data_IF_497419727564
#
_entry.id   IF_497419727564
#
_cell.length_a   1.000
_cell.length_b   1.000
_cell.length_c   1.000
_cell.angle_alpha   90.00
_cell.angle_beta   90.00
_cell.angle_gamma   90.00
#
_symmetry.space_group_name_H-M   'P 1'
#
loop_
_entity.id
_entity.type
_entity.pdbx_description
1 polymer ?
#
# COMPACT_ATOMS: atom_id res chain seq x y z
N UNK A 1 -6.42 0.72 -18.79
CA UNK A 1 -5.45 -0.51 -18.18
C UNK A 1 -5.70 -1.86 -17.55
N UNK A 2 -6.60 -1.19 -16.02
CA UNK A 2 -6.51 -2.35 -15.39
C UNK A 2 -7.86 -2.98 -15.53
N UNK A 3 -8.80 -2.25 -16.27
CA UNK A 3 -9.96 -3.01 -17.45
C UNK A 3 -9.35 -3.90 -18.27
N UNK A 4 -8.33 -3.37 -19.59
CA UNK A 4 -8.22 -4.44 -20.23
C UNK A 4 -7.19 -5.20 -19.66
N UNK A 5 -6.46 -5.44 -18.85
CA UNK A 5 -5.73 -6.30 -18.24
C UNK A 5 -6.75 -6.97 -17.78
N UNK A 6 -7.68 -7.26 -16.61
CA UNK A 6 -8.68 -7.92 -16.61
C UNK A 6 -9.69 -8.11 -17.55
N UNK A 7 -9.90 -8.04 -18.64
CA UNK A 7 -10.96 -8.37 -19.83
C UNK A 7 -9.70 -9.32 -20.55
N UNK A 8 -8.44 -9.24 -20.87
CA UNK A 8 -7.69 -9.75 -21.46
C UNK A 8 -7.59 -11.63 -21.00
N UNK A 9 -7.89 -11.37 -19.60
CA UNK A 9 -7.51 -13.01 -19.14
C UNK A 9 -8.85 -13.33 -18.73
N UNK A 10 -9.47 -12.80 -19.16
CA UNK A 10 -11.11 -13.38 -19.03
C UNK A 10 -12.33 -13.11 -17.86
N UNK A 11 -11.74 -11.95 -17.12
CA UNK A 11 -12.50 -11.54 -16.19
C UNK A 11 -12.95 -10.44 -16.23
N UNK A 12 -14.53 -10.24 -15.92
CA UNK A 12 -15.11 -8.96 -16.28
C UNK A 12 -15.40 -7.77 -15.06
N UNK A 13 -14.52 -6.33 -15.17
CA UNK A 13 -14.17 -6.11 -13.76
C UNK A 13 -15.33 -5.03 -13.79
N UNK A 14 -15.64 -4.53 -12.53
CA UNK A 14 -16.70 -4.00 -11.78
C UNK A 14 -16.10 -2.79 -11.34
N UNK A 15 -15.90 -1.63 -11.61
CA UNK A 15 -15.28 -0.59 -10.75
C UNK A 15 -16.33 0.32 -9.82
N UNK A 16 -15.91 0.93 -8.92
CA UNK A 16 -16.67 1.34 -7.82
C UNK A 16 -15.43 2.51 -7.13
N UNK A 17 -15.89 4.16 -7.05
CA UNK A 17 -15.57 4.73 -5.79
C UNK A 17 -15.12 4.15 -4.19
N UNK A 18 -13.81 4.24 -3.61
CA UNK A 18 -13.78 4.26 -2.77
C UNK A 18 -14.39 4.45 -1.62
N UNK A 19 -15.16 5.77 -1.63
CA UNK A 19 -15.69 6.92 -0.88
C UNK A 19 -14.29 7.45 -0.29
N UNK A 20 -13.03 7.15 -0.80
CA UNK A 20 -12.09 8.33 -0.19
C UNK A 20 -11.15 9.11 -1.70
N UNK A 21 -10.08 8.36 -1.78
CA UNK A 21 -9.44 8.87 -2.64
C UNK A 21 -8.91 7.92 -4.32
N UNK A 22 -9.27 6.84 -4.13
CA UNK A 22 -9.33 6.11 -4.90
C UNK A 22 -10.33 4.84 -5.73
N UNK A 23 -10.07 4.08 -6.25
CA UNK A 23 -11.43 2.90 -6.87
C UNK A 23 -11.15 1.65 -6.50
N UNK A 24 -11.94 0.86 -6.34
CA UNK A 24 -11.85 -0.41 -6.11
C UNK A 24 -12.73 -1.05 -7.35
N UNK A 25 -12.28 -2.47 -7.94
CA UNK A 25 -12.48 -3.20 -9.15
C UNK A 25 -12.72 -4.37 -8.52
N UNK A 26 -14.01 -4.73 -9.12
CA UNK A 26 -14.15 -6.30 -8.55
C UNK A 26 -14.17 -7.18 -9.82
N UNK A 27 -14.07 -8.30 -9.74
CA UNK A 27 -13.79 -9.27 -10.74
C UNK A 27 -14.81 -10.62 -10.03
N UNK A 28 -16.03 -10.99 -10.41
CA UNK A 28 -16.86 -12.18 -9.53
C UNK A 28 -16.00 -13.48 -10.80
N UNK A 29 -15.66 -14.44 -9.45
CA UNK A 29 -15.20 -15.86 -10.15
C UNK A 29 -15.53 -16.54 -9.58
N UNK A 30 -15.51 -17.75 -10.17
CA UNK A 30 -16.32 -19.11 -9.56
C UNK A 30 -15.41 -19.66 -8.45
N UNK A 31 -16.19 -20.20 -7.24
CA UNK A 31 -16.01 -20.23 -6.48
C UNK A 31 -15.01 -21.75 -5.99
N UNK A 32 -13.77 -21.75 -6.51
CA UNK A 32 -12.99 -22.88 -7.28
C UNK A 32 -11.14 -22.62 -6.62
N UNK A 33 -10.98 -21.59 -6.26
CA UNK A 33 -9.59 -20.99 -5.84
C UNK A 33 -9.80 -20.54 -4.27
N UNK A 34 -8.26 -21.35 -3.55
CA UNK A 34 -8.07 -20.87 -2.52
C UNK A 34 -7.81 -19.36 -2.14
N UNK A 35 -7.57 -18.42 -1.06
CA UNK A 35 -7.22 -17.21 -1.04
C UNK A 35 -5.84 -16.98 -1.08
N UNK A 36 -4.78 -18.08 -1.46
CA UNK A 36 -3.33 -18.16 -1.72
C UNK A 36 -3.59 -17.49 -3.32
N UNK A 37 -4.14 -18.75 -4.34
CA UNK A 37 -4.60 -18.66 -5.21
C UNK A 37 -5.17 -17.34 -6.48
N UNK A 38 -6.06 -16.78 -5.57
CA UNK A 38 -6.27 -15.49 -5.72
C UNK A 38 -5.64 -14.16 -5.23
N UNK A 39 -4.85 -14.49 -4.26
CA UNK A 39 -4.04 -13.20 -4.16
C UNK A 39 -3.26 -13.01 -5.08
N UNK A 40 -2.44 -14.46 -5.27
CA UNK A 40 -1.34 -14.93 -6.51
C UNK A 40 -2.16 -13.91 -7.65
N UNK A 41 -3.14 -14.57 -8.35
CA UNK A 41 -3.73 -14.09 -9.66
C UNK A 41 -3.76 -12.22 -9.35
N UNK A 42 -4.51 -11.85 -8.36
CA UNK A 42 -4.51 -10.21 -7.89
C UNK A 42 -3.00 -9.17 -7.88
N UNK A 43 -2.23 -10.34 -7.59
CA UNK A 43 -0.78 -10.08 -7.65
C UNK A 43 -0.01 -10.39 -9.42
N UNK A 44 -0.50 -10.69 -9.77
CA UNK A 44 -0.30 -11.69 -11.34
C UNK A 44 -0.87 -10.09 -12.40
N UNK A 45 -1.86 -9.79 -12.01
CA UNK A 45 -2.64 -8.47 -12.76
C UNK A 45 -1.86 -7.37 -11.99
N UNK A 46 -1.41 -7.00 -11.05
CA UNK A 46 -0.55 -5.63 -11.01
C UNK A 46 0.98 -5.84 -11.51
N UNK A 47 1.34 -6.95 -11.58
CA UNK A 47 2.44 -7.14 -12.41
C UNK A 47 2.22 -6.72 -14.08
N UNK A 48 1.29 -7.46 -14.51
CA UNK A 48 0.62 -7.17 -15.83
C UNK A 48 0.78 -5.96 -16.41
N UNK A 49 -0.02 -5.03 -15.48
CA UNK A 49 -1.00 -3.69 -15.09
C UNK A 49 1.00 -2.58 -15.48
N UNK A 50 1.84 -3.21 -14.28
CA UNK A 50 3.33 -2.50 -14.45
C UNK A 50 4.12 -2.69 -15.70
N UNK A 51 4.12 -4.07 -16.03
CA UNK A 51 4.54 -4.64 -17.30
C UNK A 51 4.15 -3.45 -18.84
N UNK A 52 2.93 -3.45 -18.82
CA UNK A 52 2.06 -2.64 -19.19
C UNK A 52 2.45 -0.86 -19.36
N UNK A 53 2.26 -0.90 -18.36
CA UNK A 53 2.45 1.04 -18.30
C UNK A 53 4.06 1.39 -17.29
N UNK A 54 4.67 0.96 -17.83
CA UNK A 54 6.14 1.43 -16.99
C UNK A 54 6.12 2.73 -16.85
N UNK A 55 6.40 3.29 -15.33
CA UNK A 55 6.75 4.42 -14.96
C UNK A 55 5.48 4.84 -14.55
N UNK A 56 4.21 4.37 -14.69
CA UNK A 56 2.55 5.07 -13.66
C UNK A 56 2.18 3.81 -12.71
N UNK A 57 2.30 2.76 -12.81
CA UNK A 57 1.93 2.03 -12.41
C UNK A 57 3.23 1.09 -11.31
N UNK A 58 3.17 0.85 -10.20
CA UNK A 58 4.41 0.52 -9.66
C UNK A 58 3.52 -0.73 -8.92
N UNK A 59 4.05 -2.02 -8.80
CA UNK A 59 4.17 -3.52 -8.51
C UNK A 59 5.15 -3.31 -6.74
N UNK A 60 5.94 -2.36 -6.72
CA UNK A 60 6.80 -2.69 -5.58
C UNK A 60 6.44 -2.12 -4.88
N UNK A 61 7.01 -2.74 -3.35
CA UNK A 61 5.97 -2.88 -2.17
C UNK A 61 6.22 -1.34 -1.14
N UNK A 62 7.03 -0.51 -1.83
CA UNK A 62 7.40 1.09 -1.05
C UNK A 62 6.25 2.18 -1.07
N UNK A 63 6.51 2.58 -0.18
CA UNK A 63 4.83 4.02 -0.63
C UNK A 63 6.02 5.08 -0.89
N UNK A 64 7.56 4.89 -1.52
CA UNK A 64 8.13 6.22 -1.53
C UNK A 64 8.94 6.17 -2.98
N UNK A 65 8.66 4.74 -3.51
CA UNK A 65 8.69 4.69 -5.44
C UNK A 65 7.79 4.90 -5.99
N UNK A 66 6.39 5.31 -5.55
CA UNK A 66 4.84 5.49 -6.40
C UNK A 66 4.85 7.23 -7.20
N UNK A 67 5.76 7.19 -8.22
CA UNK A 67 4.77 7.70 -9.32
C UNK A 67 3.66 6.93 -10.02
N UNK A 68 2.71 7.02 -9.34
CA UNK A 68 1.58 5.75 -10.03
C UNK A 68 0.17 5.19 -9.05
N UNK A 69 -0.64 4.71 -9.60
CA UNK A 69 -1.81 4.07 -9.10
C UNK A 69 -1.31 2.46 -8.63
N UNK A 70 -1.37 2.51 -7.08
CA UNK A 70 -0.70 1.05 -6.59
C UNK A 70 -1.68 0.56 -6.77
N UNK A 71 -1.97 -1.03 -7.45
CA UNK A 71 -2.74 -2.23 -7.34
C UNK A 71 -2.56 -3.02 -6.20
N UNK A 72 -3.22 -2.84 -5.18
CA UNK A 72 -3.25 -3.21 -4.08
C UNK A 72 -3.41 -5.06 -3.87
N UNK A 73 -3.08 -5.86 -4.36
CA UNK A 73 -3.33 -6.90 -4.33
C UNK A 73 -3.09 -7.83 -2.76
N UNK A 74 -2.69 -7.07 -1.77
CA UNK A 74 -2.61 -7.69 -0.49
C UNK A 74 -4.00 -7.56 0.02
N UNK A 75 -5.16 -6.44 -0.74
CA UNK A 75 -6.55 -6.54 0.11
C UNK A 75 -7.49 -8.21 -0.24
N UNK A 76 -6.88 -8.89 -1.26
CA UNK A 76 -7.18 -10.28 -1.29
C UNK A 76 -6.57 -11.51 -0.12
N UNK A 77 -5.83 -11.21 0.67
CA UNK A 77 -5.24 -11.93 1.25
C UNK A 77 -6.89 -12.25 2.38
N UNK A 78 -6.91 -12.97 3.31
CA UNK A 78 -7.42 -13.35 4.36
C UNK A 78 -7.78 -12.40 5.47
N UNK A 79 -9.44 -11.93 6.25
CA UNK A 79 -9.28 -10.90 6.56
C UNK A 79 -8.96 -9.54 6.33
N UNK A 80 -8.95 -9.27 5.03
CA UNK A 80 -8.72 -8.59 5.10
C UNK A 80 -9.89 -7.33 4.84
N UNK A 81 -10.13 -5.76 5.29
CA UNK A 81 -11.72 -5.31 5.22
C UNK A 81 -11.79 -4.46 4.02
N UNK A 82 -12.86 -4.37 3.46
CA UNK A 82 -13.02 -3.70 1.92
C UNK A 82 -13.96 -2.91 2.08
N UNK A 83 -14.65 -1.98 1.96
CA UNK A 83 -15.79 -1.07 1.94
C UNK A 83 -16.57 -1.60 1.01
N UNK A 84 -17.76 -1.87 1.28
CA UNK A 84 -18.92 -2.50 0.40
C UNK A 84 -19.20 -1.67 -0.49
N UNK A 85 -19.73 -2.68 -1.48
CA UNK A 85 -20.76 -1.69 -2.79
C UNK A 85 -21.89 -0.43 -1.71
N UNK A 86 -22.04 0.97 -1.77
CA UNK A 86 -23.17 1.46 -1.14
C UNK A 86 -23.05 1.59 0.27
N UNK A 87 -21.93 1.43 1.27
CA UNK A 87 -21.66 1.87 2.16
C UNK A 87 -21.30 2.92 2.65
N UNK A 88 -21.64 3.90 3.30
CA UNK A 88 -21.03 5.12 3.80
C UNK A 88 -19.79 4.80 4.36
N UNK A 89 -18.90 5.80 4.06
CA UNK A 89 -17.69 6.09 4.76
C UNK A 89 -17.56 7.50 5.71
N UNK A 90 -16.83 7.29 6.73
CA UNK A 90 -16.85 8.13 7.84
C UNK A 90 -16.03 9.56 7.41
N UNK A 91 -16.32 10.15 6.46
CA UNK A 91 -16.53 11.97 5.93
C UNK A 91 -17.08 12.99 6.20
N UNK A 92 -16.16 13.96 6.17
CA UNK A 92 -17.21 14.52 7.14
C UNK A 92 -18.36 14.89 5.92
N UNK A 93 -18.67 14.30 4.89
CA UNK A 93 -19.62 14.81 3.97
C UNK A 93 -20.20 13.43 3.86
N UNK A 94 -20.06 12.80 4.31
CA UNK A 94 -20.80 11.13 4.44
C UNK A 94 -20.90 10.38 2.81
N UNK A 95 -19.60 10.44 2.40
CA UNK A 95 -19.15 9.79 0.81
C UNK A 95 -19.41 8.26 1.01
N UNK A 96 -20.35 8.17 -0.36
CA UNK A 96 -20.87 6.58 -0.11
C UNK A 96 -19.85 5.77 -1.47
N UNK A 97 -18.90 4.35 -0.63
CA UNK A 97 -18.49 4.01 -2.05
C UNK A 97 -19.27 3.27 -2.94
N UNK A 98 -19.07 4.16 -4.09
CA UNK A 98 -20.70 3.86 -4.82
C UNK A 98 -19.89 3.42 -6.35
N UNK A 99 -20.58 2.49 -6.79
CA UNK A 99 -20.62 1.45 -8.08
C UNK A 99 -20.83 2.37 -9.18
N UNK A 100 -19.52 2.11 -10.41
CA UNK A 100 -20.08 3.30 -11.49
C UNK A 100 -20.16 2.47 -12.63
N UNK A 101 -20.02 2.68 -13.81
CA UNK A 101 -19.59 2.44 -15.19
C UNK A 101 -18.63 2.82 -15.53
N UNK A 102 -18.13 2.15 -16.50
CA UNK A 102 -16.48 2.17 -16.56
C UNK A 102 -16.47 3.61 -17.70
N UNK A 103 -17.52 3.96 -18.11
CA UNK A 103 -16.98 5.27 -18.88
C UNK A 103 -17.25 6.52 -18.02
N UNK A 104 -18.02 6.22 -16.79
CA UNK A 104 -17.63 6.96 -15.95
C UNK A 104 -16.21 7.55 -14.83
N UNK A 105 -15.79 6.56 -15.07
CA UNK A 105 -14.62 6.30 -14.04
C UNK A 105 -13.32 7.31 -14.02
N UNK A 106 -13.05 8.12 -15.40
CA UNK A 106 -12.32 8.63 -15.61
C UNK A 106 -12.15 10.35 -15.17
N UNK A 107 -13.92 10.66 -15.47
CA UNK A 107 -14.52 11.91 -15.01
C UNK A 107 -14.93 12.63 -13.77
N UNK A 108 -15.14 11.06 -12.97
CA UNK A 108 -16.01 10.92 -11.27
C UNK A 108 -15.31 11.80 -10.33
N UNK A 109 -15.59 12.99 -9.58
CA UNK A 109 -15.23 13.15 -8.82
C UNK A 109 -16.01 12.28 -7.30
N UNK A 110 -15.46 11.72 -6.67
CA UNK A 110 -16.00 11.09 -5.55
C UNK A 110 -16.53 11.89 -4.55
N UNK A 111 -16.65 13.04 -4.33
CA UNK A 111 -16.96 14.13 -3.66
C UNK A 111 -18.65 14.13 -4.03
N UNK A 112 -19.06 13.71 -5.27
CA UNK A 112 -20.43 14.25 -5.83
C UNK A 112 -21.37 13.31 -5.66
N UNK A 113 -20.85 11.96 -4.86
CA UNK A 113 -21.02 10.31 -4.24
C UNK A 113 -21.36 10.48 -2.69
N UNK A 114 -22.20 10.37 -1.76
CA UNK A 114 -23.03 10.85 -0.83
C UNK A 114 -24.44 10.40 -0.44
N UNK A 115 -24.34 10.03 1.03
CA UNK A 115 -25.46 9.70 1.57
C UNK A 115 -26.73 10.55 0.79
N UNK A 116 -26.64 11.53 0.63
CA UNK A 116 -27.82 12.25 -0.23
C UNK A 116 -27.79 12.42 -1.60
N UNK A 117 -26.70 12.08 -2.42
CA UNK A 117 -27.39 12.04 -3.47
C UNK A 117 -27.44 10.55 -4.62
N UNK A 118 -26.64 9.68 -3.88
CA UNK A 118 -26.44 8.26 -4.32
C UNK A 118 -28.34 8.00 -4.32
N UNK A 119 -29.26 7.96 -3.74
CA UNK A 119 -30.22 7.47 -3.69
C UNK A 119 -30.62 7.72 -5.30
N UNK A 120 -31.08 8.96 -5.30
CA UNK A 120 -31.73 9.45 -6.18
C UNK A 120 -30.95 9.05 -7.77
N UNK A 121 -29.69 9.32 -7.65
CA UNK A 121 -28.61 8.45 -9.28
C UNK A 121 -29.01 7.02 -8.98
N UNK A 122 -29.23 6.12 -8.05
CA UNK A 122 -29.91 4.96 -8.34
C UNK A 122 -31.28 4.49 -8.67
N UNK A 123 -32.28 5.15 -8.16
CA UNK A 123 -33.30 5.61 -8.50
C UNK A 123 -33.31 6.00 -10.42
N UNK A 124 -32.69 6.73 -10.61
CA UNK A 124 -32.60 7.24 -11.78
C UNK A 124 -32.10 6.02 -12.89
N UNK A 125 -30.64 5.58 -12.82
CA UNK A 125 -29.88 4.51 -13.56
C UNK A 125 -30.24 3.38 -13.55
N UNK A 126 -30.73 2.94 -11.92
CA UNK A 126 -30.08 1.64 -11.39
C UNK A 126 -29.08 0.90 -11.33
N UNK A 127 -28.36 -0.16 -10.85
CA UNK A 127 -27.07 -0.49 -10.66
C UNK A 127 -26.21 -1.07 -11.78
N UNK A 128 -25.34 0.00 -11.38
CA UNK A 128 -24.21 -0.16 -12.51
C UNK A 128 -23.52 -1.60 -12.63
N UNK A 129 -23.72 -2.29 -11.51
CA UNK A 129 -23.67 -3.75 -11.39
C UNK A 129 -24.34 -4.83 -11.21
N UNK A 130 -25.58 -4.68 -11.74
CA UNK A 130 -26.32 -5.37 -12.15
C UNK A 130 -26.15 -7.33 -12.94
N UNK A 131 -25.03 -7.18 -14.13
CA UNK A 131 -24.95 -8.07 -14.55
C UNK A 131 -23.65 -8.99 -13.93
N UNK A 132 -22.86 -8.22 -12.69
CA UNK A 132 -22.16 -8.75 -11.91
C UNK A 132 -21.92 -10.59 -12.02
N UNK A 133 -23.27 -11.33 -11.46
CA UNK A 133 -23.47 -12.53 -11.12
C UNK A 133 -23.47 -13.24 -12.05
N UNK A 134 -23.83 -12.76 -12.96
CA UNK A 134 -23.47 -13.53 -14.26
C UNK A 134 -22.48 -13.43 -15.33
N UNK A 135 -21.50 -12.64 -14.94
CA UNK A 135 -20.43 -12.70 -15.30
C UNK A 135 -18.79 -12.82 -14.50
N UNK A 136 -19.11 -14.43 -13.84
CA UNK A 136 -17.97 -15.32 -13.01
C UNK A 136 -16.83 -15.69 -14.36
N UNK A 137 -15.43 -15.42 -14.48
CA UNK A 137 -14.59 -15.36 -14.49
C UNK A 137 -14.14 -16.54 -14.01
N UNK A 138 -12.83 -16.87 -14.89
CA UNK A 138 -11.85 -17.82 -14.29
C UNK A 138 -10.05 -17.21 -13.72
N UNK A 139 -9.98 -18.05 -12.81
CA UNK A 139 -8.24 -17.58 -12.71
C UNK A 139 -7.09 -18.20 -13.50
N UNK A 140 -7.59 -19.03 -14.32
CA UNK A 140 -6.34 -20.42 -14.31
C UNK A 140 -5.70 -19.59 -15.63
N UNK A 141 -5.89 -18.20 -16.44
CA UNK A 141 -4.98 -17.77 -17.35
C UNK A 141 -3.72 -17.01 -16.22
N UNK A 142 -4.49 -16.42 -15.52
CA UNK A 142 -3.62 -15.53 -14.49
C UNK A 142 -2.66 -16.53 -13.46
N UNK A 143 -3.04 -17.55 -12.98
CA UNK A 143 -2.02 -18.63 -12.19
C UNK A 143 -1.35 -19.19 -13.77
N UNK A 144 -1.30 -19.13 -14.80
CA UNK A 144 -0.59 -19.95 -15.84
C UNK A 144 0.62 -18.72 -15.67
N UNK A 145 0.15 -17.48 -15.84
CA UNK A 145 1.48 -16.35 -16.19
C UNK A 145 1.75 -16.15 -15.17
N UNK A 146 1.30 -16.23 -14.09
CA UNK A 146 1.92 -15.97 -12.59
C UNK A 146 2.83 -17.48 -12.70
N UNK A 147 3.22 -18.56 -12.91
CA UNK A 147 4.19 -19.64 -13.12
C UNK A 147 5.30 -19.09 -14.36
N UNK A 148 4.53 -18.23 -15.47
CA UNK A 148 5.62 -17.88 -16.48
C UNK A 148 6.49 -16.99 -16.29
N UNK A 149 6.34 -15.91 -15.28
CA UNK A 149 7.28 -14.71 -14.66
C UNK A 149 7.52 -15.13 -13.21
N UNK A 150 7.68 -16.47 -12.67
CA UNK A 150 8.25 -17.06 -11.74
C UNK A 150 7.70 -16.05 -10.14
N UNK A 151 8.49 -16.24 -9.39
CA UNK A 151 8.13 -15.98 -8.00
C UNK A 151 8.63 -14.63 -8.10
N UNK A 152 7.77 -13.55 -7.87
CA UNK A 152 8.39 -11.88 -7.76
C UNK A 152 9.73 -11.80 -7.24
N UNK A 153 10.98 -10.90 -7.71
CA UNK A 153 11.25 -10.55 -6.84
C UNK A 153 11.55 -10.50 -5.78
N UNK A 154 11.77 -10.90 -4.92
CA UNK A 154 11.73 -11.04 -3.05
C UNK A 154 12.84 -9.50 -3.17
N UNK A 155 12.31 -8.60 -2.19
CA UNK A 155 13.49 -7.38 -1.46
C UNK A 155 14.42 -8.63 -0.79
N UNK A 156 15.39 -8.71 -1.35
CA UNK A 156 16.49 -9.23 -0.86
C UNK A 156 16.01 -9.68 0.91
N UNK A 157 15.68 -11.02 1.32
CA UNK A 157 15.40 -11.58 2.33
C UNK A 157 16.61 -11.37 3.46
N UNK A 158 16.69 -10.52 4.29
CA UNK A 158 17.65 -9.99 4.99
C UNK A 158 18.16 -10.75 5.93
N UNK A 159 19.38 -11.01 5.90
CA UNK A 159 20.68 -11.64 7.21
C UNK A 159 19.72 -13.09 7.76
N UNK A 160 20.47 -14.05 7.34
CA UNK A 160 20.74 -15.14 8.31
C UNK A 160 20.55 -14.44 9.95
N UNK A 161 19.96 -15.54 10.63
CA UNK A 161 20.19 -15.23 12.11
C UNK A 161 21.75 -15.30 12.59
N UNK A 162 21.87 -14.43 13.48
CA UNK A 162 23.32 -14.75 14.56
C UNK A 162 22.90 -15.38 15.53
N UNK A 163 23.94 -16.03 16.48
CA UNK A 163 23.83 -17.08 17.52
C UNK A 163 22.79 -16.04 18.22
N UNK A 164 23.25 -15.12 18.66
CA UNK A 164 22.28 -14.36 19.78
C UNK A 164 20.71 -13.85 19.34
N UNK A 165 20.41 -14.40 18.40
CA UNK A 165 19.31 -13.79 17.81
C UNK A 165 18.62 -12.48 17.88
N UNK A 166 19.59 -11.51 17.50
CA UNK A 166 19.61 -10.17 16.67
C UNK A 166 19.94 -10.34 15.01
N UNK A 167 18.86 -9.91 14.34
CA UNK A 167 18.60 -9.57 13.15
C UNK A 167 20.07 -8.67 12.47
N UNK A 168 20.68 -8.78 11.50
CA UNK A 168 21.67 -8.33 11.15
C UNK A 168 20.50 -7.79 9.77
N UNK A 169 20.67 -6.40 9.63
CA UNK A 169 20.30 -5.81 8.42
C UNK A 169 21.04 -5.69 7.57
N UNK A 170 20.44 -6.40 6.30
CA UNK A 170 21.37 -6.67 5.31
C UNK A 170 21.42 -5.47 4.39
N UNK A 171 20.72 -4.23 4.64
CA UNK A 171 21.03 -3.18 3.98
C UNK A 171 21.74 -1.97 5.30
N UNK A 172 22.75 -1.08 4.53
CA UNK A 172 23.39 0.02 5.07
C UNK A 172 21.80 1.02 5.60
N UNK A 173 21.15 0.74 6.63
CA UNK A 173 20.34 1.68 7.21
C UNK A 173 20.51 2.07 7.88
N UNK A 174 20.33 3.73 7.84
CA UNK A 174 20.34 4.57 9.17
C UNK A 174 18.79 5.30 9.39
N UNK A 175 18.30 5.84 11.09
CA UNK A 175 17.39 5.75 11.67
C UNK A 175 18.03 7.34 11.59
N UNK A 176 16.86 8.78 11.16
CA UNK A 176 16.93 9.95 10.87
C UNK A 176 16.48 10.50 12.54
N UNK A 177 14.96 9.82 12.01
CA UNK A 177 13.94 10.23 12.71
C UNK A 177 12.75 10.14 13.22
N UNK A 178 12.20 10.10 14.77
CA UNK A 178 11.10 9.76 14.70
C UNK A 178 10.01 10.65 14.75
N UNK A 179 8.49 10.96 14.56
CA UNK A 179 7.94 12.00 14.86
C UNK A 179 6.66 11.90 15.21
N UNK A 180 5.45 12.84 16.12
CA UNK A 180 4.43 12.51 15.53
C UNK A 180 3.44 12.35 14.40
N UNK A 181 3.97 13.73 13.38
CA UNK A 181 3.11 13.86 12.19
C UNK A 181 4.43 13.54 11.28
N UNK A 182 3.82 13.97 10.06
CA UNK A 182 4.57 13.46 8.54
C UNK A 182 5.34 14.64 8.56
N UNK A 183 4.71 16.00 8.74
CA UNK A 183 5.22 17.25 8.30
C UNK A 183 6.75 17.55 9.38
N UNK A 184 6.80 17.27 10.33
CA UNK A 184 8.12 17.11 11.47
C UNK A 184 8.65 15.78 10.81
N UNK A 185 8.45 14.75 10.29
CA UNK A 185 9.41 13.98 9.67
C UNK A 185 10.26 14.16 8.05
N UNK A 186 9.25 14.83 7.25
CA UNK A 186 10.02 15.56 6.11
C UNK A 186 11.01 16.81 6.82
N UNK A 187 10.82 17.71 7.64
CA UNK A 187 11.39 18.82 8.20
C UNK A 187 12.79 17.79 8.71
N UNK A 188 12.42 16.98 9.38
CA UNK A 188 13.76 15.95 10.40
C UNK A 188 14.47 15.47 8.80
N UNK A 189 13.91 15.33 7.87
CA UNK A 189 14.68 14.62 7.07
C UNK A 189 15.52 15.82 5.61
N UNK A 190 14.68 16.96 5.59
CA UNK A 190 15.69 18.03 4.89
C UNK A 190 16.40 18.60 5.65
N UNK A 191 16.52 18.81 7.47
CA UNK A 191 17.73 19.00 8.13
C UNK A 191 19.12 17.86 7.89
N UNK A 192 18.43 16.68 7.89
CA UNK A 192 19.37 15.84 7.75
C UNK A 192 20.31 15.34 5.97
N UNK A 193 19.47 16.21 5.12
CA UNK A 193 20.06 16.64 4.27
C UNK A 193 21.02 17.90 4.12
N UNK A 194 20.81 18.59 4.48
CA UNK A 194 21.17 19.96 4.69
C UNK A 194 22.64 19.62 5.84
N UNK A 195 22.61 18.65 6.63
CA UNK A 195 23.83 18.06 7.35
C UNK A 195 25.02 17.48 6.44
N UNK A 196 24.34 16.37 5.34
CA UNK A 196 25.17 15.48 4.14
C UNK A 196 24.57 15.68 3.20
N UNK A 197 25.01 16.96 2.31
CA UNK A 197 24.50 17.45 1.28
C UNK A 197 25.25 16.13 -0.16
N UNK A 198 26.79 15.95 0.04
CA UNK A 198 26.97 14.84 -0.97
C UNK A 198 26.60 13.43 -0.49
N UNK A 199 25.96 13.04 0.34
CA UNK A 199 24.96 11.86 0.86
C UNK A 199 23.77 11.78 -0.31
N UNK A 200 22.85 12.99 0.35
CA UNK A 200 21.42 13.79 -0.01
C UNK A 200 21.43 13.61 -1.23
N UNK A 201 22.81 14.14 -2.56
CA UNK A 201 22.67 14.44 -3.60
C UNK A 201 22.90 13.12 -4.51
N UNK A 202 23.05 11.60 -3.44
CA UNK A 202 23.37 10.69 -4.31
C UNK A 202 22.12 9.99 -4.14
N UNK A 203 21.10 10.36 -3.06
CA UNK A 203 20.33 9.63 -2.72
C UNK A 203 18.89 9.10 -3.84
N UNK A 204 18.37 8.11 -3.91
CA UNK A 204 17.41 7.81 -5.09
C UNK A 204 15.90 8.26 -4.37
N UNK A 205 14.86 8.59 -4.47
CA UNK A 205 13.37 8.73 -4.07
C UNK A 205 13.45 7.38 -2.64
N UNK A 206 13.82 5.90 -3.73
CA UNK A 206 13.82 4.72 -3.01
C UNK A 206 14.59 4.46 -2.09
N UNK A 207 15.46 5.33 -1.50
CA UNK A 207 16.92 5.51 -0.28
C UNK A 207 16.11 6.21 0.80
N UNK A 208 15.02 6.91 0.28
CA UNK A 208 14.49 7.58 1.48
C UNK A 208 12.95 7.06 1.90
N UNK A 209 13.48 6.52 3.34
CA UNK A 209 12.48 5.67 3.79
C UNK A 209 11.06 6.09 5.30
N UNK A 210 10.35 6.32 5.16
CA UNK A 210 9.30 7.24 5.36
C UNK A 210 8.05 6.30 5.85
N UNK A 211 8.05 5.54 7.19
CA UNK A 211 7.41 4.73 7.77
C UNK A 211 6.30 5.33 8.56
N UNK A 212 4.97 5.19 7.87
CA UNK A 212 4.01 5.21 9.03
C UNK A 212 3.58 3.89 10.02
N UNK A 213 3.68 3.97 10.97
CA UNK A 213 4.13 3.16 12.20
C UNK A 213 2.97 3.35 12.82
N UNK A 214 1.99 2.04 13.75
CA UNK A 214 0.87 2.31 14.35
C UNK A 214 1.26 2.00 15.79
N UNK A 215 0.66 3.69 16.13
CA UNK A 215 1.21 3.54 18.27
C UNK A 215 0.23 2.92 18.80
N UNK A 216 0.00 3.10 20.50
CA UNK A 216 -1.42 2.55 21.06
C UNK A 216 -2.27 3.26 20.41
N UNK A 217 -2.36 3.88 20.29
CA UNK A 217 -3.75 5.72 20.32
C UNK A 217 -3.80 6.53 18.70
N UNK A 218 -2.60 6.15 18.02
CA UNK A 218 -1.94 7.36 16.81
C UNK A 218 -1.24 6.64 15.70
N UNK A 219 -1.37 7.36 14.88
CA UNK A 219 0.45 6.57 13.97
C UNK A 219 1.07 7.66 14.68
N UNK A 220 2.45 7.43 14.07
CA UNK A 220 3.67 7.83 14.11
C UNK A 220 4.61 7.66 13.14
N UNK A 221 5.30 8.81 12.99
CA UNK A 221 6.64 8.50 11.75
C UNK A 221 7.31 8.31 11.87
N UNK A 222 8.30 7.42 11.38
CA UNK A 222 9.83 7.19 11.40
C UNK A 222 10.54 7.44 9.81
N UNK A 223 11.68 8.53 9.57
CA UNK A 223 12.32 8.57 8.40
C UNK A 223 13.79 7.41 8.47
N UNK A 224 14.10 6.50 7.33
CA UNK A 224 15.47 5.93 7.65
C UNK A 224 15.98 6.28 6.38
N UNK A 225 17.09 5.88 6.27
CA UNK A 225 17.63 6.34 4.48
C UNK A 225 18.64 5.26 4.78
N UNK A 226 18.34 4.76 3.10
CA UNK A 226 19.21 3.43 2.72
C UNK A 226 20.22 3.45 1.90
N UNK A 227 21.59 3.62 2.69
CA UNK A 227 22.64 4.12 1.67
C UNK A 227 23.26 3.20 1.06
N UNK A 228 22.76 1.94 0.43
CA UNK A 228 23.06 1.26 -0.49
C UNK A 228 23.67 1.97 -1.66
N UNK A 229 23.26 2.83 -2.87
CA UNK A 229 23.76 3.70 -3.84
C UNK A 229 25.07 4.53 -3.21
N UNK A 230 25.32 4.88 -1.93
CA UNK A 230 26.59 5.48 -1.08
C UNK A 230 27.33 4.38 -1.11
N UNK A 231 28.42 4.86 -1.68
CA UNK A 231 29.87 3.95 -1.62
C UNK A 231 30.21 4.02 0.02
N UNK A 232 30.62 2.38 0.27
CA UNK A 232 30.93 1.60 1.66
C UNK A 232 31.69 3.07 2.49
N UNK A 233 32.87 3.30 1.65
CA UNK A 233 33.75 4.64 2.69
C UNK A 233 33.08 6.38 2.70
N UNK A 234 32.00 6.53 1.45
CA UNK A 234 30.95 7.72 1.61
C UNK A 234 29.64 7.43 2.81
N UNK A 235 29.45 6.47 3.32
CA UNK A 235 28.30 6.37 4.04
C UNK A 235 28.40 6.77 5.98
N UNK A 236 27.23 8.10 6.00
CA UNK A 236 27.66 8.14 7.28
C UNK A 236 27.25 7.19 7.96
N UNK A 237 27.37 7.57 9.57
CA UNK A 237 27.29 6.65 10.70
C UNK A 237 25.71 6.44 10.93
N UNK A 238 25.26 5.80 11.82
CA UNK A 238 24.05 6.26 13.02
C UNK A 238 24.30 7.50 13.33
N UNK A 239 23.87 8.67 13.30
CA UNK A 239 23.92 9.68 14.50
C UNK A 239 22.13 9.36 15.42
N UNK A 240 22.63 10.41 16.29
CA UNK A 240 21.38 10.61 17.10
C UNK A 240 20.22 11.09 16.11
N UNK A 241 19.25 10.91 16.94
CA UNK A 241 17.59 11.43 16.28
C UNK A 241 17.37 12.33 16.07
N UNK A 242 16.91 12.93 15.03
CA UNK A 242 17.47 14.98 14.28
C UNK A 242 15.66 14.96 15.68
N UNK A 243 15.03 14.20 15.30
CA UNK A 243 13.97 14.16 16.52
C UNK A 243 13.06 12.94 17.03
N UNK A 244 13.20 12.96 18.23
CA UNK A 244 12.66 11.53 18.86
C UNK A 244 11.14 11.99 19.53
N UNK A 245 10.29 11.09 19.08
CA UNK A 245 9.13 10.98 19.23
C UNK A 245 8.90 9.62 19.95
N UNK A 246 8.41 9.41 21.20
CA UNK A 246 7.99 8.18 21.63
C UNK A 246 6.61 7.52 21.33
N UNK A 247 5.94 7.31 20.96
CA UNK A 247 4.32 6.87 21.15
C UNK A 247 3.93 5.93 22.07
N UNK A 248 4.73 5.84 22.92
CA UNK A 248 4.39 4.36 23.82
C UNK A 248 4.69 5.24 25.68
N UNK A 249 5.40 6.59 25.09
CA UNK A 249 5.56 6.98 26.73
C UNK A 249 4.48 6.99 27.48
N UNK A 250 4.31 6.46 28.57
CA UNK A 250 3.08 6.55 29.78
C UNK A 250 1.98 5.76 29.30
N UNK A 251 2.54 4.71 28.62
CA UNK A 251 1.47 3.71 28.02
C UNK A 251 1.19 3.13 28.71
N UNK A 252 0.11 2.53 29.70
CA UNK A 252 0.16 1.36 30.41
C UNK A 252 -1.20 0.22 29.64
N UNK A 253 -0.57 -0.83 29.10
CA UNK A 253 -1.61 -1.56 28.85
C UNK A 253 -2.95 -2.15 29.72
N UNK A 254 -3.73 -2.00 28.79
CA UNK A 254 -5.29 -2.56 29.86
C UNK A 254 -4.97 -3.72 30.87
N UNK A 255 -4.19 -4.86 30.15
CA UNK A 255 -4.25 -6.51 30.84
C UNK A 255 -2.70 -7.00 31.50
N UNK A 256 -2.08 -7.07 32.67
CA UNK A 256 -0.93 -7.33 33.08
C UNK A 256 -0.12 -8.64 32.62
N UNK A 257 0.16 -8.22 31.46
CA UNK A 257 1.34 -8.86 30.55
C UNK A 257 1.92 -7.51 29.65
N UNK A 258 3.04 -7.63 31.06
CA UNK A 258 4.84 -7.10 30.52
C UNK A 258 5.48 -8.10 29.85
N UNK A 259 5.30 -7.43 28.81
CA UNK A 259 6.97 -7.92 28.34
C UNK A 259 7.98 -7.69 29.18
N UNK A 260 8.70 -8.54 30.26
CA UNK A 260 9.67 -8.18 30.43
C UNK A 260 11.24 -7.79 29.88
N UNK A 261 11.65 -6.21 30.41
CA UNK A 261 12.75 -5.94 29.62
C UNK A 261 12.95 -4.48 29.42
N UNK A 262 14.11 -4.16 30.80
CA UNK A 262 14.97 -2.96 30.56
C UNK A 262 14.84 -2.19 31.03
N UNK A 263 14.84 -1.87 31.97
CA UNK A 263 15.27 -0.80 33.74
C UNK A 263 17.03 -1.45 33.99
N UNK A 264 18.00 -0.10 33.51
CA UNK A 264 19.35 -0.55 33.74
C UNK A 264 19.10 -0.17 35.37
#
# INVERSE_FOLDING_TARGET
>A
MVHEVLEDYGLTPWPKTSGSRGFHVYARIAPRWSFSQVRLAAQTVAREVERRMPGVATSRWWKEEREGVFVDFNQNAKDRTVASAYSVRATPDARVSTPLHWHEVADCDPQDFTLDTVPDRFAEMGDPWSGMDDAAGALDRLLMLAEELGPPQRAPTGAGKRSDGRRQPSMPLIEVARTKTKDEAMAALDTWRARHPAVADRLQPADVLVDGMRGPSSIWYRIRINLQHIPPEARPPQEELIAEYNPWHGYRPPDGRGRPGADG
#
